data_IF_312601071798
#
_entry.id   IF_312601071798
#
_cell.length_a   1.000
_cell.length_b   1.000
_cell.length_c   1.000
_cell.angle_alpha   90.00
_cell.angle_beta   90.00
_cell.angle_gamma   90.00
#
_symmetry.space_group_name_H-M   'P 1'
#
loop_
_entity.id
_entity.type
_entity.pdbx_description
1 polymer ?
2 polymer ?
3 non-polymer ?
4 non-polymer ?
5 non-polymer ?
6 non-polymer ?
7 water ?
#
# COMPACT_ATOMS: atom_id res chain seq x y z
N UNK A 1 16.61 -9.07 -22.44
CA UNK A 1 16.25 -7.74 -21.89
C UNK A 1 17.42 -7.24 -21.00
N UNK A 2 17.84 -5.97 -21.10
CA UNK A 2 18.69 -5.37 -20.03
C UNK A 2 17.83 -5.39 -18.75
N UNK A 3 18.39 -5.86 -17.66
CA UNK A 3 17.61 -5.90 -16.40
C UNK A 3 18.54 -5.60 -15.22
N UNK A 4 17.89 -5.14 -14.15
CA UNK A 4 18.57 -4.82 -12.89
C UNK A 4 17.95 -5.76 -11.87
N UNK A 5 18.80 -6.52 -11.18
CA UNK A 5 18.35 -7.57 -10.25
C UNK A 5 18.84 -7.18 -8.88
N UNK A 6 17.91 -6.98 -7.97
CA UNK A 6 18.26 -6.53 -6.61
C UNK A 6 18.30 -7.72 -5.64
N UNK A 7 19.02 -7.48 -4.55
CA UNK A 7 19.15 -8.46 -3.41
C UNK A 7 17.82 -8.58 -2.67
N UNK A 8 17.71 -9.65 -1.86
CA UNK A 8 16.43 -10.07 -1.32
C UNK A 8 15.97 -9.27 -0.09
N UNK A 9 14.80 -9.60 0.38
CA UNK A 9 14.13 -8.97 1.55
C UNK A 9 15.07 -8.98 2.74
N UNK A 10 15.10 -7.88 3.50
CA UNK A 10 15.93 -7.69 4.70
C UNK A 10 15.01 -7.38 5.89
N UNK A 11 15.33 -7.99 7.04
CA UNK A 11 14.64 -7.67 8.31
C UNK A 11 15.74 -7.46 9.34
N UNK A 12 15.85 -6.22 9.84
CA UNK A 12 17.01 -5.76 10.64
C UNK A 12 16.52 -5.09 11.93
N UNK A 13 17.41 -4.96 12.89
CA UNK A 13 17.17 -4.19 14.12
C UNK A 13 17.79 -2.82 13.97
N UNK A 14 17.27 -1.83 14.70
CA UNK A 14 17.88 -0.50 14.77
C UNK A 14 19.34 -0.62 15.23
N UNK A 15 20.21 0.17 14.59
CA UNK A 15 21.66 0.19 14.86
C UNK A 15 22.46 -0.82 14.05
N UNK A 16 21.83 -1.79 13.38
CA UNK A 16 22.54 -2.78 12.54
C UNK A 16 22.99 -2.08 11.26
N UNK A 17 24.06 -2.60 10.68
CA UNK A 17 24.53 -2.17 9.35
C UNK A 17 23.80 -2.98 8.28
N UNK A 18 23.76 -2.47 7.06
CA UNK A 18 23.08 -3.19 5.96
C UNK A 18 23.67 -2.70 4.63
N UNK A 19 23.96 -3.62 3.74
CA UNK A 19 24.35 -3.29 2.35
C UNK A 19 23.46 -4.06 1.38
N UNK A 20 22.75 -3.37 0.50
CA UNK A 20 21.88 -4.04 -0.50
C UNK A 20 22.50 -3.77 -1.88
N UNK A 21 22.17 -4.63 -2.84
CA UNK A 21 22.86 -4.71 -4.14
C UNK A 21 21.87 -4.60 -5.30
N UNK A 22 22.40 -4.11 -6.42
CA UNK A 22 21.67 -3.92 -7.69
C UNK A 22 22.63 -4.36 -8.82
N UNK A 23 22.33 -5.47 -9.47
CA UNK A 23 23.24 -6.03 -10.52
C UNK A 23 22.63 -5.89 -11.90
N UNK A 24 23.38 -5.33 -12.85
CA UNK A 24 22.94 -5.24 -14.26
C UNK A 24 23.31 -6.48 -15.05
N UNK A 25 22.35 -7.06 -15.79
CA UNK A 25 22.57 -8.22 -16.71
C UNK A 25 21.96 -7.90 -18.09
N UNK A 26 22.49 -8.54 -19.15
CA UNK A 26 22.20 -8.20 -20.56
C UNK A 26 23.43 -7.63 -21.23
N UNK A 31 24.12 0.14 -18.40
CA UNK A 31 23.93 1.51 -17.85
C UNK A 31 25.27 2.05 -17.33
N UNK A 32 25.62 3.27 -17.74
CA UNK A 32 26.75 4.06 -17.21
C UNK A 32 26.40 4.69 -15.84
N UNK A 33 25.11 4.70 -15.45
CA UNK A 33 24.69 5.30 -14.18
C UNK A 33 23.61 4.46 -13.54
N UNK A 34 23.52 4.53 -12.23
CA UNK A 34 22.50 3.78 -11.45
C UNK A 34 21.99 4.76 -10.41
N UNK A 35 20.67 4.95 -10.35
CA UNK A 35 20.03 5.76 -9.31
C UNK A 35 19.35 4.90 -8.27
N UNK A 36 19.09 5.49 -7.09
CA UNK A 36 18.39 4.80 -5.99
C UNK A 36 17.16 5.61 -5.58
N UNK A 37 16.06 4.89 -5.35
CA UNK A 37 14.71 5.43 -5.05
C UNK A 37 14.17 4.75 -3.81
N UNK A 38 13.67 5.56 -2.88
CA UNK A 38 13.03 5.04 -1.66
C UNK A 38 11.53 5.13 -1.80
N UNK A 39 10.81 4.11 -1.35
CA UNK A 39 9.32 4.17 -1.22
C UNK A 39 8.91 3.63 0.16
N UNK A 40 8.63 4.55 1.06
CA UNK A 40 8.19 4.16 2.44
C UNK A 40 6.78 3.60 2.34
N UNK A 41 6.37 2.75 3.30
CA UNK A 41 5.08 2.06 3.20
C UNK A 41 3.89 3.03 3.08
N UNK A 42 3.10 2.79 2.04
CA UNK A 42 1.94 3.64 1.69
C UNK A 42 2.30 5.01 1.13
N UNK A 43 3.58 5.30 0.79
CA UNK A 43 4.02 6.62 0.35
C UNK A 43 4.52 6.55 -1.10
N UNK A 44 4.92 7.69 -1.58
CA UNK A 44 5.33 7.81 -3.00
C UNK A 44 6.82 7.57 -3.14
N UNK A 45 7.29 7.82 -4.34
CA UNK A 45 8.72 7.60 -4.71
C UNK A 45 9.56 8.81 -4.31
N UNK A 46 10.76 8.55 -3.82
CA UNK A 46 11.74 9.59 -3.43
C UNK A 46 13.06 9.28 -4.08
N UNK A 47 13.65 10.27 -4.72
CA UNK A 47 15.00 10.13 -5.32
C UNK A 47 16.05 10.23 -4.22
N UNK A 48 16.94 9.23 -4.10
CA UNK A 48 18.04 9.27 -3.09
C UNK A 48 19.35 9.78 -3.63
N UNK A 49 19.74 9.37 -4.84
CA UNK A 49 21.04 9.75 -5.37
C UNK A 49 21.40 8.91 -6.54
N UNK A 50 22.60 9.12 -7.05
CA UNK A 50 23.03 8.51 -8.34
C UNK A 50 24.52 8.17 -8.24
N UNK A 51 24.94 7.13 -8.94
CA UNK A 51 26.40 6.83 -9.10
C UNK A 51 26.66 6.53 -10.57
N UNK A 52 27.82 7.01 -11.05
CA UNK A 52 28.41 6.68 -12.37
C UNK A 52 29.53 5.68 -12.12
N UNK A 53 29.33 4.35 -12.25
CA UNK A 53 30.35 3.40 -11.86
C UNK A 53 31.64 3.45 -12.67
N UNK A 54 31.65 4.11 -13.81
CA UNK A 54 32.91 4.17 -14.59
C UNK A 54 34.03 4.62 -13.67
N UNK A 55 33.81 5.69 -12.90
CA UNK A 55 34.80 6.24 -11.94
C UNK A 55 34.18 6.48 -10.56
N UNK A 56 32.97 5.95 -10.31
CA UNK A 56 32.29 6.02 -9.00
C UNK A 56 31.99 7.48 -8.55
N UNK A 57 31.82 8.42 -9.48
CA UNK A 57 31.23 9.74 -9.17
C UNK A 57 29.79 9.56 -8.63
N UNK A 58 29.54 10.03 -7.40
CA UNK A 58 28.21 9.92 -6.74
C UNK A 58 27.63 11.33 -6.55
N UNK A 59 26.30 11.43 -6.49
CA UNK A 59 25.59 12.62 -5.99
C UNK A 59 24.43 12.12 -5.12
N UNK A 60 24.14 12.86 -4.07
CA UNK A 60 23.07 12.55 -3.12
C UNK A 60 22.06 13.69 -3.13
N UNK A 61 20.78 13.33 -2.99
CA UNK A 61 19.71 14.28 -2.60
C UNK A 61 20.07 14.88 -1.25
N UNK A 62 19.98 16.21 -1.06
CA UNK A 62 20.33 16.80 0.24
C UNK A 62 19.72 16.08 1.44
N UNK A 63 18.50 15.55 1.32
CA UNK A 63 17.77 14.79 2.36
C UNK A 63 18.56 13.54 2.75
N UNK A 64 19.32 12.93 1.84
CA UNK A 64 19.98 11.62 2.07
C UNK A 64 21.49 11.77 2.30
N UNK A 65 22.05 12.96 1.99
CA UNK A 65 23.51 13.21 2.10
C UNK A 65 23.91 12.90 3.55
N UNK A 66 24.88 12.01 3.71
CA UNK A 66 25.43 11.64 5.03
C UNK A 66 24.54 10.64 5.74
N UNK A 67 23.44 10.21 5.16
CA UNK A 67 22.50 9.24 5.80
C UNK A 67 22.70 7.83 5.25
N UNK A 68 23.29 7.70 4.09
CA UNK A 68 23.44 6.43 3.33
C UNK A 68 24.67 6.57 2.44
N UNK A 69 25.28 5.46 2.05
CA UNK A 69 26.40 5.46 1.10
C UNK A 69 25.98 4.71 -0.15
N UNK A 70 26.10 5.36 -1.29
CA UNK A 70 26.00 4.68 -2.61
C UNK A 70 27.39 4.31 -3.08
N UNK A 71 27.55 3.12 -3.63
CA UNK A 71 28.85 2.68 -4.17
C UNK A 71 28.63 1.71 -5.33
N UNK A 72 29.69 1.29 -5.98
CA UNK A 72 29.57 0.38 -7.14
C UNK A 72 30.84 -0.43 -7.32
N UNK A 73 30.67 -1.62 -7.88
CA UNK A 73 31.79 -2.43 -8.38
C UNK A 73 31.55 -2.67 -9.86
N UNK A 74 32.19 -1.85 -10.70
CA UNK A 74 32.09 -1.87 -12.17
C UNK A 74 32.44 -3.27 -12.71
N UNK A 75 33.39 -3.96 -12.08
CA UNK A 75 33.90 -5.26 -12.56
C UNK A 75 32.77 -6.30 -12.58
N UNK A 76 31.70 -6.09 -11.80
CA UNK A 76 30.61 -7.13 -11.73
C UNK A 76 29.24 -6.45 -11.97
N UNK A 77 29.27 -5.25 -12.56
CA UNK A 77 28.11 -4.42 -12.97
C UNK A 77 27.14 -4.30 -11.79
N UNK A 78 27.66 -4.07 -10.60
CA UNK A 78 26.81 -4.02 -9.36
C UNK A 78 26.91 -2.65 -8.70
N UNK A 79 25.76 -2.09 -8.28
CA UNK A 79 25.74 -0.91 -7.41
C UNK A 79 25.13 -1.31 -6.05
N UNK A 80 25.43 -0.52 -5.05
CA UNK A 80 25.05 -0.80 -3.65
C UNK A 80 24.51 0.44 -2.95
N UNK A 81 23.72 0.19 -1.91
CA UNK A 81 23.23 1.24 -1.00
C UNK A 81 23.46 0.65 0.40
N UNK A 82 24.19 1.38 1.26
CA UNK A 82 24.78 0.92 2.55
C UNK A 82 24.40 1.90 3.65
N UNK A 83 24.01 1.36 4.79
CA UNK A 83 23.79 2.09 6.06
C UNK A 83 24.72 1.51 7.13
N UNK A 84 25.40 2.36 7.89
CA UNK A 84 26.22 1.88 9.03
C UNK A 84 25.34 1.65 10.24
N UNK A 85 24.23 2.41 10.38
CA UNK A 85 23.37 2.37 11.59
C UNK A 85 21.89 2.59 11.19
N UNK A 86 21.16 1.51 10.96
CA UNK A 86 19.77 1.62 10.48
C UNK A 86 18.87 2.23 11.55
N UNK A 87 17.84 2.94 11.10
CA UNK A 87 16.76 3.46 11.95
C UNK A 87 15.47 2.76 11.52
N UNK A 88 14.48 2.72 12.42
CA UNK A 88 13.13 2.23 12.05
C UNK A 88 12.60 2.98 10.84
N UNK A 89 12.90 4.27 10.71
CA UNK A 89 12.36 5.14 9.62
C UNK A 89 13.04 4.76 8.29
N UNK A 90 14.03 3.86 8.28
CA UNK A 90 14.63 3.36 7.02
C UNK A 90 13.76 2.23 6.44
N UNK A 91 12.70 1.82 7.13
CA UNK A 91 11.75 0.81 6.63
C UNK A 91 11.09 1.29 5.34
N UNK A 92 11.32 0.56 4.27
CA UNK A 92 10.90 0.99 2.91
C UNK A 92 11.20 -0.08 1.91
N UNK A 93 10.70 0.15 0.70
CA UNK A 93 11.22 -0.53 -0.49
C UNK A 93 12.27 0.39 -1.10
N UNK A 94 13.34 -0.22 -1.60
CA UNK A 94 14.39 0.52 -2.31
C UNK A 94 14.44 -0.02 -3.73
N UNK A 95 14.37 0.87 -4.70
CA UNK A 95 14.51 0.50 -6.13
C UNK A 95 15.81 1.09 -6.66
N UNK A 96 16.48 0.36 -7.54
CA UNK A 96 17.53 0.96 -8.40
C UNK A 96 16.94 1.16 -9.78
N UNK A 97 17.48 2.11 -10.50
CA UNK A 97 17.02 2.45 -11.86
C UNK A 97 18.24 2.86 -12.66
N UNK A 98 18.13 2.66 -13.96
CA UNK A 98 19.24 3.01 -14.86
C UNK A 98 18.74 3.39 -16.22
N UNK A 99 19.63 3.36 -17.22
CA UNK A 99 19.25 3.71 -18.60
C UNK A 99 19.82 2.72 -19.59
N UNK A 100 18.98 2.00 -20.35
CA UNK A 100 19.43 0.94 -21.28
C UNK A 100 20.15 1.52 -22.48
N UNK A 101 20.11 2.83 -22.69
CA UNK A 101 20.90 3.47 -23.77
C UNK A 101 21.14 4.93 -23.43
N UNK A 102 21.68 5.71 -24.36
CA UNK A 102 22.09 7.14 -24.16
C UNK A 102 20.90 8.09 -24.30
N UNK A 103 19.75 7.58 -24.72
CA UNK A 103 18.63 8.53 -24.92
C UNK A 103 17.41 8.33 -23.98
N UNK A 104 17.32 7.24 -23.26
CA UNK A 104 16.08 7.04 -22.44
C UNK A 104 16.48 6.82 -21.01
N UNK A 105 16.51 7.90 -20.21
CA UNK A 105 16.82 7.79 -18.78
C UNK A 105 15.70 7.09 -18.04
N UNK A 106 16.05 6.25 -17.05
CA UNK A 106 15.13 5.55 -16.11
C UNK A 106 14.22 4.56 -16.84
N UNK A 107 14.67 3.94 -17.93
CA UNK A 107 13.79 2.96 -18.60
C UNK A 107 13.98 1.55 -18.00
N UNK A 108 15.01 1.33 -17.21
CA UNK A 108 15.21 0.00 -16.56
C UNK A 108 15.12 0.18 -15.04
N UNK A 109 14.37 -0.67 -14.40
CA UNK A 109 14.18 -0.58 -12.92
C UNK A 109 14.49 -1.96 -12.33
N UNK A 110 15.07 -1.99 -11.15
CA UNK A 110 15.11 -3.24 -10.37
C UNK A 110 13.72 -3.59 -9.83
N UNK A 111 13.58 -4.78 -9.26
CA UNK A 111 12.27 -5.28 -8.78
C UNK A 111 12.00 -4.73 -7.38
N UNK A 112 12.99 -4.12 -6.74
CA UNK A 112 12.84 -3.54 -5.39
C UNK A 112 13.34 -4.51 -4.32
N UNK A 113 13.92 -3.95 -3.28
CA UNK A 113 14.36 -4.69 -2.07
C UNK A 113 13.52 -4.13 -0.92
N UNK A 114 12.77 -4.98 -0.25
CA UNK A 114 11.95 -4.60 0.90
C UNK A 114 12.85 -4.70 2.14
N UNK A 115 12.92 -3.62 2.89
CA UNK A 115 13.74 -3.56 4.12
C UNK A 115 12.81 -3.19 5.27
N UNK A 116 12.81 -4.01 6.30
CA UNK A 116 12.11 -3.71 7.57
C UNK A 116 13.15 -3.49 8.63
N UNK A 117 13.03 -2.38 9.36
CA UNK A 117 13.90 -2.11 10.50
C UNK A 117 13.00 -1.95 11.72
N UNK A 118 13.17 -2.84 12.69
CA UNK A 118 12.34 -2.77 13.90
C UNK A 118 13.06 -3.38 15.10
N UNK A 119 12.73 -2.91 16.32
CA UNK A 119 13.15 -3.62 17.54
C UNK A 119 12.31 -4.90 17.76
N UNK A 120 11.18 -5.07 17.11
CA UNK A 120 10.35 -6.30 17.30
C UNK A 120 11.14 -7.53 16.87
N UNK A 121 10.68 -8.70 17.34
CA UNK A 121 11.30 -10.01 17.04
C UNK A 121 10.30 -10.92 16.34
N UNK A 122 10.83 -11.82 15.50
CA UNK A 122 9.99 -12.79 14.78
C UNK A 122 8.94 -13.39 15.73
N UNK A 123 7.70 -13.43 15.31
CA UNK A 123 6.59 -13.91 16.15
C UNK A 123 5.44 -14.31 15.22
N UNK A 124 4.93 -15.50 15.44
CA UNK A 124 3.73 -15.95 14.71
C UNK A 124 2.46 -15.30 15.23
N UNK A 125 1.43 -15.18 14.38
CA UNK A 125 0.18 -14.56 14.78
C UNK A 125 -0.65 -15.45 15.72
N UNK A 126 -1.46 -14.78 16.52
CA UNK A 126 -2.68 -15.38 17.13
C UNK A 126 -3.82 -15.21 16.15
N UNK A 127 -4.61 -16.25 15.95
CA UNK A 127 -5.71 -16.15 14.98
C UNK A 127 -6.99 -16.26 15.79
N UNK A 128 -7.75 -15.18 15.86
CA UNK A 128 -9.01 -15.13 16.63
C UNK A 128 -10.20 -15.13 15.68
N UNK A 129 -11.27 -15.85 16.03
CA UNK A 129 -12.48 -15.78 15.20
C UNK A 129 -13.19 -14.43 15.30
N UNK A 130 -13.75 -13.99 14.17
CA UNK A 130 -14.76 -12.90 14.09
C UNK A 130 -16.08 -13.60 13.81
N UNK A 131 -16.79 -13.97 14.87
CA UNK A 131 -17.91 -14.91 14.79
C UNK A 131 -19.10 -14.20 14.16
N UNK A 132 -19.85 -14.88 13.27
CA UNK A 132 -21.10 -14.32 12.77
C UNK A 132 -22.13 -14.30 13.91
N UNK A 133 -22.90 -13.24 13.96
CA UNK A 133 -24.01 -13.01 14.94
C UNK A 133 -25.07 -12.12 14.29
N UNK A 134 -26.14 -11.82 15.03
CA UNK A 134 -27.16 -10.81 14.64
C UNK A 134 -26.49 -9.44 14.44
N UNK A 135 -25.36 -9.17 15.13
CA UNK A 135 -24.63 -7.87 15.07
C UNK A 135 -23.78 -7.79 13.78
N UNK A 136 -23.66 -8.94 13.10
CA UNK A 136 -22.99 -9.07 11.79
C UNK A 136 -23.92 -9.75 10.77
N UNK A 137 -25.24 -9.49 10.80
CA UNK A 137 -26.18 -10.02 9.77
C UNK A 137 -27.04 -8.87 9.21
N UNK A 138 -27.16 -8.76 7.88
CA UNK A 138 -27.90 -7.73 7.11
C UNK A 138 -28.77 -8.39 6.03
N UNK A 139 -30.10 -8.33 6.16
CA UNK A 139 -31.08 -8.91 5.22
C UNK A 139 -30.57 -10.18 4.52
N UNK A 140 -30.39 -11.27 5.27
CA UNK A 140 -30.06 -12.60 4.72
C UNK A 140 -28.57 -12.80 4.49
N UNK A 141 -27.72 -11.79 4.69
CA UNK A 141 -26.24 -11.89 4.54
C UNK A 141 -25.58 -11.82 5.92
N UNK A 142 -24.64 -12.72 6.22
CA UNK A 142 -23.85 -12.65 7.46
C UNK A 142 -22.41 -12.34 7.09
N UNK A 143 -21.70 -11.66 7.96
CA UNK A 143 -20.24 -11.48 7.85
C UNK A 143 -19.56 -12.27 8.95
N UNK A 144 -18.40 -12.84 8.60
CA UNK A 144 -17.57 -13.56 9.57
C UNK A 144 -16.12 -13.34 9.14
N UNK A 145 -15.18 -13.71 10.00
CA UNK A 145 -13.78 -13.49 9.64
C UNK A 145 -12.80 -14.06 10.63
N UNK A 146 -11.52 -13.72 10.43
CA UNK A 146 -10.41 -14.05 11.34
C UNK A 146 -9.60 -12.79 11.57
N UNK A 147 -9.27 -12.53 12.83
CA UNK A 147 -8.32 -11.49 13.27
C UNK A 147 -6.97 -12.13 13.45
N UNK A 148 -6.01 -11.72 12.63
CA UNK A 148 -4.66 -12.33 12.56
C UNK A 148 -3.75 -11.33 13.26
N UNK A 149 -3.56 -11.50 14.57
CA UNK A 149 -3.03 -10.42 15.41
C UNK A 149 -1.63 -10.72 15.92
N UNK A 150 -0.78 -9.69 15.99
CA UNK A 150 0.47 -9.66 16.77
C UNK A 150 1.50 -10.58 16.14
N UNK A 151 1.82 -10.33 14.87
CA UNK A 151 2.88 -11.09 14.17
C UNK A 151 3.95 -10.12 13.67
N UNK A 152 5.12 -10.68 13.43
CA UNK A 152 6.26 -9.94 12.87
C UNK A 152 7.23 -10.93 12.25
N UNK A 153 7.86 -10.62 11.10
CA UNK A 153 7.56 -9.47 10.24
C UNK A 153 6.42 -9.80 9.26
N UNK A 154 6.14 -8.90 8.33
CA UNK A 154 5.29 -9.22 7.16
C UNK A 154 6.05 -10.26 6.34
N UNK A 155 5.36 -11.03 5.50
CA UNK A 155 3.90 -11.02 5.33
C UNK A 155 3.21 -12.25 5.92
N UNK A 156 1.89 -12.19 5.93
CA UNK A 156 1.03 -13.39 6.19
C UNK A 156 0.18 -13.61 4.94
N UNK A 157 -0.21 -14.84 4.70
CA UNK A 157 -1.23 -15.17 3.68
C UNK A 157 -2.45 -15.70 4.42
N UNK A 158 -3.61 -15.40 3.84
CA UNK A 158 -4.91 -15.92 4.34
C UNK A 158 -5.70 -16.46 3.15
N UNK A 159 -6.21 -17.66 3.32
CA UNK A 159 -7.23 -18.21 2.40
C UNK A 159 -8.42 -18.64 3.27
N UNK A 160 -9.49 -19.04 2.60
CA UNK A 160 -10.70 -19.57 3.25
C UNK A 160 -11.02 -20.94 2.64
N UNK A 161 -11.24 -21.93 3.49
CA UNK A 161 -11.65 -23.31 3.08
C UNK A 161 -10.61 -23.83 2.07
N UNK A 162 -9.32 -23.58 2.36
CA UNK A 162 -8.17 -24.07 1.55
C UNK A 162 -8.23 -23.51 0.13
N UNK A 163 -8.82 -22.33 -0.07
CA UNK A 163 -8.92 -21.65 -1.36
C UNK A 163 -10.22 -21.93 -2.12
N UNK A 164 -11.11 -22.78 -1.60
CA UNK A 164 -12.42 -23.07 -2.22
C UNK A 164 -13.36 -21.86 -2.08
N UNK A 165 -13.14 -20.97 -1.09
CA UNK A 165 -14.05 -19.81 -0.86
C UNK A 165 -13.30 -18.54 -1.17
N UNK A 166 -13.71 -17.84 -2.21
CA UNK A 166 -13.03 -16.62 -2.69
C UNK A 166 -14.06 -15.51 -2.88
N UNK A 167 -15.28 -15.83 -3.24
CA UNK A 167 -16.36 -14.85 -3.44
C UNK A 167 -16.67 -14.13 -2.11
N UNK A 168 -16.68 -12.79 -2.09
CA UNK A 168 -17.06 -11.97 -0.91
C UNK A 168 -15.96 -11.88 0.12
N UNK A 169 -14.75 -12.37 -0.17
CA UNK A 169 -13.60 -12.34 0.79
C UNK A 169 -12.95 -10.98 0.66
N UNK A 170 -12.70 -10.32 1.77
CA UNK A 170 -11.86 -9.10 1.88
C UNK A 170 -10.76 -9.38 2.89
N UNK A 171 -9.53 -9.45 2.44
CA UNK A 171 -8.36 -9.58 3.34
C UNK A 171 -7.68 -8.19 3.34
N UNK A 172 -7.69 -7.55 4.48
CA UNK A 172 -7.30 -6.14 4.64
C UNK A 172 -5.77 -6.09 4.65
N UNK A 173 -5.22 -4.93 4.27
CA UNK A 173 -3.81 -4.63 4.57
C UNK A 173 -3.57 -4.66 6.09
N UNK A 174 -2.39 -5.16 6.47
CA UNK A 174 -2.01 -5.14 7.88
C UNK A 174 -1.81 -3.71 8.34
N UNK A 175 -2.01 -3.49 9.62
CA UNK A 175 -1.62 -2.24 10.30
C UNK A 175 -0.45 -2.58 11.22
N UNK A 176 0.46 -1.65 11.34
CA UNK A 176 1.55 -1.79 12.32
C UNK A 176 1.11 -1.15 13.63
N UNK A 177 1.08 -1.95 14.70
CA UNK A 177 0.65 -1.53 16.05
C UNK A 177 1.79 -0.80 16.76
N UNK A 178 1.46 -0.14 17.88
CA UNK A 178 2.45 0.59 18.69
C UNK A 178 3.43 -0.41 19.32
N UNK A 179 3.04 -1.68 19.39
CA UNK A 179 3.92 -2.76 19.90
C UNK A 179 5.03 -3.10 18.91
N UNK A 180 4.90 -2.66 17.65
CA UNK A 180 5.81 -3.09 16.61
C UNK A 180 5.37 -4.39 15.95
N UNK A 181 4.23 -4.96 16.33
CA UNK A 181 3.66 -6.18 15.71
C UNK A 181 2.53 -5.77 14.76
N UNK A 182 2.39 -6.51 13.68
CA UNK A 182 1.32 -6.28 12.69
C UNK A 182 0.03 -6.97 13.14
N UNK A 183 -1.07 -6.49 12.59
CA UNK A 183 -2.40 -7.12 12.77
C UNK A 183 -3.19 -6.92 11.48
N UNK A 184 -3.92 -7.94 11.08
CA UNK A 184 -4.83 -7.78 9.93
C UNK A 184 -6.07 -8.62 10.14
N UNK A 185 -7.14 -8.20 9.48
CA UNK A 185 -8.37 -9.04 9.48
C UNK A 185 -8.63 -9.54 8.08
N UNK A 186 -9.28 -10.68 8.00
CA UNK A 186 -9.84 -11.24 6.74
C UNK A 186 -11.30 -11.55 7.02
N UNK A 187 -12.20 -11.04 6.19
CA UNK A 187 -13.65 -11.25 6.39
C UNK A 187 -14.25 -11.84 5.13
N UNK A 188 -15.43 -12.44 5.31
CA UNK A 188 -16.19 -12.89 4.12
C UNK A 188 -17.67 -12.66 4.43
N UNK A 189 -18.45 -12.27 3.43
CA UNK A 189 -19.92 -12.24 3.54
C UNK A 189 -20.48 -13.50 2.87
N UNK A 190 -21.42 -14.11 3.56
CA UNK A 190 -22.02 -15.41 3.14
C UNK A 190 -23.52 -15.34 3.38
N UNK A 191 -24.31 -16.20 2.71
CA UNK A 191 -25.72 -16.33 3.07
C UNK A 191 -25.86 -16.72 4.54
N UNK A 192 -26.75 -16.05 5.28
CA UNK A 192 -26.95 -16.36 6.72
C UNK A 192 -27.54 -17.78 6.84
N UNK A 193 -28.25 -18.25 5.84
CA UNK A 193 -28.81 -19.63 5.83
C UNK A 193 -27.68 -20.67 5.72
N UNK A 194 -26.46 -20.30 5.33
CA UNK A 194 -25.32 -21.24 5.20
C UNK A 194 -24.69 -21.46 6.59
N UNK A 195 -24.99 -20.61 7.59
CA UNK A 195 -24.29 -20.74 8.90
C UNK A 195 -24.74 -22.05 9.53
N UNK A 196 -23.84 -22.87 10.05
CA UNK A 196 -24.36 -24.17 10.55
C UNK A 196 -24.49 -25.26 9.48
N UNK A 197 -24.50 -24.93 8.18
CA UNK A 197 -24.43 -25.89 7.05
C UNK A 197 -23.02 -25.93 6.43
N UNK A 198 -22.45 -24.80 6.09
CA UNK A 198 -21.10 -24.73 5.51
C UNK A 198 -20.08 -24.46 6.63
N UNK A 199 -19.00 -25.24 6.66
CA UNK A 199 -17.88 -24.97 7.57
C UNK A 199 -17.08 -23.79 6.98
N UNK A 200 -16.62 -22.89 7.84
CA UNK A 200 -15.78 -21.74 7.43
C UNK A 200 -14.48 -21.83 8.23
N UNK A 201 -13.38 -22.07 7.53
CA UNK A 201 -12.03 -22.14 8.13
C UNK A 201 -11.13 -21.11 7.45
N UNK A 202 -10.44 -20.28 8.23
CA UNK A 202 -9.42 -19.38 7.66
C UNK A 202 -8.07 -20.09 7.80
N UNK A 203 -7.32 -20.13 6.71
CA UNK A 203 -5.99 -20.80 6.65
C UNK A 203 -4.96 -19.68 6.65
N UNK A 204 -4.14 -19.63 7.69
CA UNK A 204 -3.18 -18.53 7.90
C UNK A 204 -1.79 -19.11 7.82
N UNK A 205 -0.93 -18.51 7.02
CA UNK A 205 0.48 -18.96 6.94
C UNK A 205 1.39 -17.75 7.19
N UNK A 206 2.29 -17.85 8.17
CA UNK A 206 3.32 -16.84 8.48
C UNK A 206 4.67 -17.53 8.32
N UNK A 207 5.23 -17.47 7.11
CA UNK A 207 6.46 -18.24 6.79
C UNK A 207 7.63 -17.81 7.69
N UNK A 208 7.81 -16.50 7.99
CA UNK A 208 8.97 -16.12 8.79
C UNK A 208 9.06 -16.87 10.12
N UNK A 209 7.94 -17.29 10.74
CA UNK A 209 7.93 -18.01 12.02
C UNK A 209 7.58 -19.50 11.84
N UNK A 210 7.40 -19.96 10.62
CA UNK A 210 6.92 -21.35 10.31
C UNK A 210 5.64 -21.63 11.07
N UNK A 211 4.69 -20.69 11.05
CA UNK A 211 3.40 -20.82 11.75
C UNK A 211 2.32 -21.07 10.68
N UNK A 212 1.57 -22.14 10.84
CA UNK A 212 0.39 -22.41 9.98
C UNK A 212 -0.75 -22.68 10.93
N UNK A 213 -1.83 -21.93 10.79
CA UNK A 213 -3.05 -22.05 11.64
C UNK A 213 -4.25 -22.19 10.71
N UNK A 214 -5.11 -23.14 11.04
CA UNK A 214 -6.43 -23.28 10.40
C UNK A 214 -7.44 -23.05 11.51
N UNK A 215 -8.23 -22.00 11.42
CA UNK A 215 -9.15 -21.62 12.49
C UNK A 215 -10.58 -21.75 11.96
N UNK A 216 -11.36 -22.64 12.60
CA UNK A 216 -12.79 -22.76 12.30
C UNK A 216 -13.50 -21.57 12.96
N UNK A 217 -14.39 -20.95 12.22
CA UNK A 217 -15.14 -19.77 12.68
C UNK A 217 -16.61 -20.17 12.76
N UNK A 218 -17.14 -20.24 13.96
CA UNK A 218 -18.56 -20.67 14.08
C UNK A 218 -19.38 -19.60 14.80
N UNK A 219 -20.72 -19.66 14.63
CA UNK A 219 -21.62 -18.66 15.22
C UNK A 219 -21.52 -18.51 16.76
N UNK B 1 15.98 21.74 -4.01
CA UNK B 1 15.53 20.70 -5.01
C UNK B 1 14.32 21.26 -5.76
N UNK B 2 14.01 20.72 -6.92
CA UNK B 2 12.80 21.12 -7.66
C UNK B 2 11.60 20.44 -7.04
N UNK B 3 10.54 21.23 -6.77
CA UNK B 3 9.28 20.69 -6.28
C UNK B 3 8.36 20.35 -7.44
N UNK B 4 7.91 19.09 -7.50
CA UNK B 4 6.96 18.60 -8.51
C UNK B 4 5.59 18.43 -7.87
N UNK B 5 4.60 19.13 -8.39
CA UNK B 5 3.22 19.07 -7.86
C UNK B 5 2.32 18.35 -8.84
N UNK B 6 1.71 17.24 -8.41
CA UNK B 6 0.71 16.57 -9.28
C UNK B 6 -0.70 16.91 -8.85
N UNK B 7 -1.58 17.06 -9.84
CA UNK B 7 -3.05 17.30 -9.64
C UNK B 7 -3.84 16.46 -10.62
N UNK B 8 -4.97 15.90 -10.15
CA UNK B 8 -5.35 15.94 -8.72
C UNK B 8 -4.59 14.83 -7.96
N UNK B 9 -4.74 14.67 -6.64
CA UNK B 9 -4.10 13.56 -5.89
C UNK B 9 -4.82 12.22 -6.22
N UNK B 10 -6.10 12.28 -6.56
CA UNK B 10 -6.83 11.09 -7.03
C UNK B 10 -7.99 11.54 -7.91
N UNK B 11 -8.35 10.72 -8.87
CA UNK B 11 -9.48 11.00 -9.77
C UNK B 11 -10.19 9.70 -10.09
N UNK B 12 -11.50 9.82 -10.32
CA UNK B 12 -12.37 8.68 -10.64
C UNK B 12 -12.75 8.79 -12.10
N UNK B 13 -12.68 7.71 -12.83
CA UNK B 13 -13.00 7.74 -14.27
C UNK B 13 -13.58 6.40 -14.66
N UNK B 14 -14.27 6.36 -15.80
CA UNK B 14 -14.87 5.12 -16.35
C UNK B 14 -14.01 4.62 -17.50
N UNK B 15 -14.10 3.33 -17.75
CA UNK B 15 -13.52 2.76 -19.00
C UNK B 15 -14.08 3.52 -20.20
N UNK B 16 -13.21 3.87 -21.14
CA UNK B 16 -13.53 4.66 -22.34
C UNK B 16 -13.41 6.15 -22.14
N UNK B 17 -13.22 6.65 -20.92
CA UNK B 17 -13.13 8.13 -20.68
C UNK B 17 -11.76 8.62 -21.17
N UNK B 18 -11.70 9.88 -21.53
CA UNK B 18 -10.43 10.62 -21.72
C UNK B 18 -10.02 11.16 -20.35
N UNK B 19 -8.82 10.85 -19.87
CA UNK B 19 -8.34 11.27 -18.53
C UNK B 19 -7.08 12.11 -18.75
N UNK B 20 -7.00 13.26 -18.10
CA UNK B 20 -5.77 14.07 -18.07
C UNK B 20 -5.35 14.20 -16.62
N UNK B 21 -4.04 14.18 -16.39
CA UNK B 21 -3.47 14.47 -15.06
C UNK B 21 -2.29 15.39 -15.30
N UNK B 22 -2.10 16.30 -14.36
CA UNK B 22 -1.15 17.42 -14.52
C UNK B 22 0.03 17.26 -13.59
N UNK B 23 1.13 17.88 -13.98
CA UNK B 23 2.37 17.91 -13.19
C UNK B 23 2.97 19.30 -13.40
N UNK B 24 3.27 20.01 -12.32
CA UNK B 24 3.93 21.31 -12.33
C UNK B 24 5.31 21.18 -11.69
N UNK B 25 6.31 21.78 -12.32
CA UNK B 25 7.65 21.94 -11.76
C UNK B 25 7.79 23.36 -11.22
N UNK B 26 8.52 23.51 -10.12
CA UNK B 26 8.73 24.82 -9.45
C UNK B 26 9.69 25.72 -10.23
N UNK B 27 10.34 25.21 -11.29
CA UNK B 27 11.14 26.02 -12.22
C UNK B 27 11.03 25.36 -13.57
N UNK B 28 11.36 26.07 -14.63
CA UNK B 28 11.37 25.42 -15.96
C UNK B 28 12.32 24.24 -15.94
N UNK B 29 11.84 23.12 -16.47
CA UNK B 29 12.66 21.92 -16.69
C UNK B 29 12.65 21.61 -18.19
N UNK B 30 12.26 22.55 -19.03
CA UNK B 30 12.31 22.40 -20.51
C UNK B 30 11.35 21.25 -20.87
N UNK B 31 11.82 20.17 -21.51
CA UNK B 31 10.97 18.97 -21.75
C UNK B 31 11.47 17.76 -20.97
N UNK B 32 12.27 17.96 -19.93
CA UNK B 32 12.91 16.85 -19.19
C UNK B 32 11.96 16.28 -18.11
N UNK B 33 10.95 15.51 -18.54
CA UNK B 33 9.91 15.01 -17.62
C UNK B 33 9.58 13.58 -18.02
N UNK B 34 9.62 12.70 -17.02
CA UNK B 34 9.18 11.30 -17.18
C UNK B 34 7.82 11.10 -16.49
N UNK B 35 7.00 10.22 -17.06
CA UNK B 35 5.78 9.71 -16.40
C UNK B 35 5.90 8.21 -16.19
N UNK B 36 5.51 7.75 -14.98
CA UNK B 36 5.54 6.32 -14.60
C UNK B 36 4.13 5.88 -14.20
N UNK B 37 3.89 4.58 -14.36
CA UNK B 37 2.73 3.89 -13.80
C UNK B 37 3.22 2.97 -12.68
N UNK B 38 2.48 2.92 -11.58
CA UNK B 38 2.78 1.91 -10.52
C UNK B 38 1.47 1.29 -10.07
N UNK B 39 1.49 -0.04 -9.97
CA UNK B 39 0.37 -0.82 -9.39
C UNK B 39 0.84 -1.43 -8.07
N UNK B 40 -0.11 -1.73 -7.17
CA UNK B 40 0.25 -2.32 -5.88
C UNK B 40 1.19 -3.52 -6.01
N UNK B 41 2.27 -3.51 -5.23
CA UNK B 41 3.21 -4.63 -5.13
C UNK B 41 4.17 -4.70 -6.28
N UNK B 42 4.15 -3.71 -7.19
CA UNK B 42 5.01 -3.74 -8.39
C UNK B 42 5.92 -2.51 -8.45
N UNK B 43 6.99 -2.66 -9.19
CA UNK B 43 7.95 -1.55 -9.42
C UNK B 43 7.27 -0.59 -10.37
N UNK B 44 7.68 0.69 -10.32
CA UNK B 44 7.27 1.66 -11.32
C UNK B 44 7.70 1.25 -12.74
N UNK B 45 6.89 1.62 -13.73
CA UNK B 45 7.17 1.35 -15.15
C UNK B 45 7.20 2.69 -15.87
N UNK B 46 8.22 2.95 -16.67
CA UNK B 46 8.26 4.18 -17.49
C UNK B 46 7.25 4.12 -18.63
N UNK B 47 6.39 5.14 -18.73
CA UNK B 47 5.43 5.25 -19.85
C UNK B 47 5.98 6.24 -20.87
N UNK B 48 6.41 7.39 -20.38
CA UNK B 48 6.66 8.58 -21.23
C UNK B 48 7.90 9.26 -20.73
N UNK B 49 8.79 9.63 -21.64
CA UNK B 49 10.04 10.34 -21.30
C UNK B 49 10.13 11.57 -22.18
N UNK B 50 10.94 12.55 -21.81
CA UNK B 50 11.10 13.82 -22.54
C UNK B 50 9.73 14.46 -22.78
N UNK B 51 8.85 14.36 -21.77
CA UNK B 51 7.51 14.97 -21.76
C UNK B 51 6.55 14.37 -22.76
N UNK B 52 6.98 13.92 -23.94
CA UNK B 52 5.99 13.48 -24.94
C UNK B 52 6.40 12.20 -25.68
N UNK B 53 7.53 11.58 -25.37
CA UNK B 53 8.00 10.39 -26.10
C UNK B 53 7.48 9.12 -25.43
N UNK B 54 6.77 8.27 -26.15
CA UNK B 54 6.26 6.99 -25.62
C UNK B 54 7.43 6.02 -25.49
N UNK B 55 7.53 5.34 -24.37
CA UNK B 55 8.47 4.23 -24.19
C UNK B 55 8.01 3.08 -25.10
N UNK B 56 8.95 2.28 -25.58
CA UNK B 56 8.63 1.07 -26.37
C UNK B 56 7.61 0.20 -25.63
N UNK B 57 6.60 -0.27 -26.35
CA UNK B 57 5.61 -1.22 -25.79
C UNK B 57 4.48 -0.52 -25.08
N UNK B 58 4.50 0.81 -24.92
CA UNK B 58 3.38 1.48 -24.22
C UNK B 58 2.28 1.75 -25.24
N UNK B 59 1.02 1.50 -24.89
CA UNK B 59 -0.10 1.69 -25.81
C UNK B 59 -0.24 3.15 -26.25
N UNK B 60 -0.67 3.38 -27.50
CA UNK B 60 -0.68 4.73 -28.10
C UNK B 60 -1.81 5.58 -27.51
N UNK B 61 -2.72 5.02 -26.71
CA UNK B 61 -3.72 5.83 -25.96
C UNK B 61 -3.03 6.76 -24.96
N UNK B 62 -1.80 6.46 -24.57
CA UNK B 62 -1.02 7.34 -23.65
C UNK B 62 -0.30 8.41 -24.46
N UNK B 63 -0.37 9.65 -23.99
CA UNK B 63 0.35 10.76 -24.64
C UNK B 63 0.74 11.76 -23.57
N UNK B 64 1.84 12.45 -23.79
CA UNK B 64 2.20 13.54 -22.89
C UNK B 64 2.35 14.83 -23.64
N UNK B 65 2.24 15.93 -22.90
CA UNK B 65 2.31 17.28 -23.46
C UNK B 65 2.87 18.26 -22.43
N UNK B 66 3.34 19.42 -22.94
CA UNK B 66 3.80 20.51 -22.06
C UNK B 66 5.28 20.71 -22.19
N UNK B 67 5.74 21.86 -21.73
CA UNK B 67 7.17 22.21 -21.71
C UNK B 67 7.29 23.34 -20.69
N UNK B 68 8.43 23.51 -20.09
CA UNK B 68 8.67 24.56 -19.12
C UNK B 68 8.29 24.06 -17.75
N UNK B 69 7.16 24.52 -17.24
CA UNK B 69 6.71 24.20 -15.85
C UNK B 69 5.47 23.33 -15.82
N UNK B 70 4.67 23.28 -16.88
CA UNK B 70 3.32 22.68 -16.80
C UNK B 70 3.20 21.56 -17.82
N UNK B 71 2.92 20.36 -17.33
CA UNK B 71 2.91 19.13 -18.12
C UNK B 71 1.61 18.36 -17.90
N UNK B 72 1.23 17.57 -18.90
CA UNK B 72 0.06 16.67 -18.78
C UNK B 72 0.35 15.28 -19.30
N UNK B 73 -0.34 14.32 -18.72
CA UNK B 73 -0.42 12.93 -19.20
C UNK B 73 -1.88 12.69 -19.59
N UNK B 74 -2.13 12.34 -20.83
CA UNK B 74 -3.50 12.04 -21.29
C UNK B 74 -3.60 10.57 -21.60
N UNK B 75 -4.72 9.95 -21.19
CA UNK B 75 -5.12 8.59 -21.61
C UNK B 75 -6.41 8.77 -22.42
N UNK B 76 -6.36 8.51 -23.72
CA UNK B 76 -7.41 9.01 -24.65
C UNK B 76 -8.69 8.19 -24.44
N UNK B 77 -8.54 6.92 -24.10
CA UNK B 77 -9.66 5.97 -23.88
C UNK B 77 -9.28 4.99 -22.77
N UNK B 78 -9.64 5.30 -21.54
CA UNK B 78 -9.17 4.56 -20.34
C UNK B 78 -9.57 3.08 -20.45
N UNK B 79 -8.61 2.19 -20.23
CA UNK B 79 -8.84 0.73 -20.23
C UNK B 79 -8.72 0.18 -18.80
N UNK B 80 -9.31 -1.01 -18.53
CA UNK B 80 -9.31 -1.57 -17.18
C UNK B 80 -7.90 -1.73 -16.59
N UNK B 81 -6.92 -1.98 -17.45
CA UNK B 81 -5.51 -2.15 -17.01
C UNK B 81 -4.88 -0.78 -16.69
N UNK B 82 -5.57 0.33 -16.91
CA UNK B 82 -4.97 1.68 -16.66
C UNK B 82 -5.28 2.20 -15.26
N UNK B 83 -6.15 1.57 -14.49
CA UNK B 83 -6.43 2.01 -13.11
C UNK B 83 -5.16 1.70 -12.28
N UNK B 84 -4.53 2.72 -11.76
CA UNK B 84 -3.16 2.63 -11.20
C UNK B 84 -2.80 3.98 -10.61
N UNK B 85 -1.61 4.09 -10.03
CA UNK B 85 -1.05 5.38 -9.62
C UNK B 85 0.00 5.83 -10.65
N UNK B 86 -0.01 7.12 -10.96
CA UNK B 86 0.89 7.72 -11.96
C UNK B 86 1.78 8.71 -11.24
N UNK B 87 3.06 8.70 -11.58
CA UNK B 87 4.05 9.66 -11.00
C UNK B 87 4.72 10.41 -12.13
N UNK B 88 4.97 11.70 -11.94
CA UNK B 88 5.91 12.43 -12.81
C UNK B 88 7.24 12.57 -12.10
N UNK B 89 8.28 12.83 -12.89
CA UNK B 89 9.64 13.01 -12.35
C UNK B 89 10.42 13.94 -13.27
N UNK B 90 11.05 14.98 -12.73
CA UNK B 90 11.93 15.80 -13.59
C UNK B 90 13.28 15.09 -13.74
N UNK B 91 13.86 15.20 -14.95
CA UNK B 91 15.15 14.56 -15.26
C UNK B 91 16.18 15.63 -15.64
N UNK B 92 15.90 16.88 -15.34
CA UNK B 92 16.78 18.02 -15.70
C UNK B 92 17.96 18.19 -14.74
N UNK B 93 17.71 18.32 -13.45
CA UNK B 93 18.70 18.77 -12.42
C UNK B 93 18.71 17.72 -11.31
N UNK B 94 19.87 17.17 -10.98
CA UNK B 94 19.93 16.24 -9.81
C UNK B 94 19.67 17.04 -8.54
N UNK B 95 18.92 16.54 -7.56
CA UNK B 95 18.24 15.23 -7.58
C UNK B 95 16.95 15.23 -8.41
N UNK B 96 16.73 14.10 -9.08
CA UNK B 96 15.66 13.94 -10.08
C UNK B 96 14.37 13.60 -9.34
N UNK B 97 13.74 14.68 -8.87
CA UNK B 97 12.60 14.64 -7.93
C UNK B 97 11.31 14.19 -8.60
N UNK B 98 10.48 13.56 -7.80
CA UNK B 98 9.16 13.00 -8.18
C UNK B 98 8.03 13.89 -7.69
N UNK B 99 6.96 13.89 -8.47
CA UNK B 99 5.63 14.30 -7.97
C UNK B 99 5.07 13.31 -6.96
N UNK B 100 3.99 13.70 -6.23
CA UNK B 100 3.48 12.83 -5.12
C UNK B 100 2.54 11.76 -5.61
N UNK B 101 2.22 11.69 -6.89
CA UNK B 101 1.40 10.62 -7.47
C UNK B 101 -0.03 11.04 -7.61
N UNK B 102 -0.69 10.52 -8.64
CA UNK B 102 -2.14 10.67 -8.84
C UNK B 102 -2.68 9.27 -8.97
N UNK B 103 -3.66 8.90 -8.12
CA UNK B 103 -4.32 7.59 -8.26
C UNK B 103 -5.55 7.73 -9.17
N UNK B 104 -5.61 6.91 -10.20
CA UNK B 104 -6.78 6.84 -11.13
C UNK B 104 -7.61 5.64 -10.70
N UNK B 105 -8.78 5.92 -10.14
CA UNK B 105 -9.68 4.86 -9.60
C UNK B 105 -10.94 4.80 -10.44
N UNK B 106 -11.69 3.74 -10.24
CA UNK B 106 -12.91 3.47 -11.06
C UNK B 106 -14.07 4.27 -10.49
N UNK B 107 -14.78 4.98 -11.38
CA UNK B 107 -15.95 5.78 -10.99
C UNK B 107 -17.14 4.81 -10.89
N UNK B 108 -17.96 5.01 -9.90
CA UNK B 108 -19.27 4.31 -9.78
C UNK B 108 -20.16 5.20 -8.95
N UNK B 109 -21.43 4.83 -8.80
CA UNK B 109 -22.37 5.58 -7.95
C UNK B 109 -22.03 5.41 -6.49
N UNK B 110 -22.48 6.36 -5.68
CA UNK B 110 -22.37 6.26 -4.20
C UNK B 110 -23.04 4.96 -3.74
N UNK B 111 -22.41 4.22 -2.83
CA UNK B 111 -22.95 3.00 -2.21
C UNK B 111 -22.68 3.08 -0.72
N UNK B 112 -23.73 3.07 0.09
CA UNK B 112 -23.55 3.10 1.56
C UNK B 112 -22.89 1.78 2.00
N UNK B 113 -22.06 1.82 3.04
CA UNK B 113 -21.54 0.57 3.61
C UNK B 113 -22.61 -0.24 4.34
N UNK B 114 -22.49 -1.56 4.28
CA UNK B 114 -23.08 -2.47 5.28
C UNK B 114 -22.14 -2.49 6.47
N UNK B 115 -22.68 -2.27 7.67
CA UNK B 115 -21.84 -2.14 8.89
C UNK B 115 -22.09 -3.35 9.78
N UNK B 116 -21.01 -3.94 10.24
CA UNK B 116 -21.01 -5.17 11.07
C UNK B 116 -20.07 -4.91 12.23
N UNK B 117 -20.44 -5.36 13.43
CA UNK B 117 -19.51 -5.23 14.58
C UNK B 117 -19.26 -6.63 15.15
N UNK B 118 -18.05 -6.87 15.59
CA UNK B 118 -17.61 -8.17 16.15
C UNK B 118 -17.02 -7.93 17.52
N UNK B 119 -17.63 -8.50 18.59
CA UNK B 119 -17.03 -8.53 19.89
C UNK B 119 -15.75 -9.35 19.93
N UNK B 120 -14.92 -9.16 20.96
CA UNK B 120 -13.74 -9.98 21.14
C UNK B 120 -14.10 -11.45 21.36
N UNK B 121 -13.24 -12.33 20.88
CA UNK B 121 -13.35 -13.79 21.12
C UNK B 121 -12.99 -14.13 22.57
N UNK B 122 -13.55 -15.19 23.14
CA UNK B 122 -13.09 -15.65 24.48
C UNK B 122 -11.58 -15.98 24.46
N UNK B 123 -11.09 -16.54 23.34
CA UNK B 123 -9.67 -16.92 23.10
C UNK B 123 -8.79 -15.69 23.34
N UNK B 124 -9.17 -14.55 22.75
CA UNK B 124 -8.36 -13.32 22.89
C UNK B 124 -8.46 -12.81 24.34
N UNK B 125 -9.64 -12.75 24.91
CA UNK B 125 -9.79 -12.24 26.30
C UNK B 125 -8.92 -13.04 27.27
N UNK B 126 -8.87 -14.36 27.09
CA UNK B 126 -8.00 -15.21 27.95
C UNK B 126 -6.53 -14.77 27.82
N UNK B 127 -6.12 -14.35 26.61
CA UNK B 127 -4.75 -13.90 26.30
C UNK B 127 -4.49 -12.49 26.83
N UNK B 128 -5.49 -11.79 27.37
CA UNK B 128 -5.25 -10.52 28.10
C UNK B 128 -5.62 -9.28 27.30
N UNK B 129 -6.20 -9.39 26.10
CA UNK B 129 -6.63 -8.18 25.34
C UNK B 129 -8.03 -8.37 24.80
N UNK B 130 -8.63 -7.29 24.32
CA UNK B 130 -9.98 -7.27 23.75
C UNK B 130 -9.94 -6.42 22.49
N UNK B 131 -10.11 -7.04 21.34
CA UNK B 131 -10.25 -6.31 20.09
C UNK B 131 -11.70 -6.33 19.64
N UNK B 132 -12.23 -5.16 19.34
CA UNK B 132 -13.59 -5.03 18.76
C UNK B 132 -13.40 -4.59 17.32
N UNK B 133 -14.00 -5.30 16.38
CA UNK B 133 -13.81 -5.01 14.93
C UNK B 133 -15.10 -4.48 14.36
N UNK B 134 -15.01 -3.33 13.66
CA UNK B 134 -16.11 -2.65 12.95
C UNK B 134 -15.82 -2.77 11.45
N UNK B 135 -16.66 -3.49 10.70
CA UNK B 135 -16.48 -3.77 9.25
C UNK B 135 -17.46 -2.89 8.49
N UNK B 136 -16.93 -2.08 7.60
CA UNK B 136 -17.74 -1.33 6.62
C UNK B 136 -17.56 -2.04 5.29
N UNK B 137 -18.60 -2.68 4.80
CA UNK B 137 -18.49 -3.54 3.59
C UNK B 137 -19.05 -2.86 2.34
N UNK B 138 -18.24 -2.87 1.28
CA UNK B 138 -18.64 -2.64 -0.14
C UNK B 138 -19.32 -1.27 -0.26
N UNK B 139 -18.59 -0.20 0.00
CA UNK B 139 -19.09 1.19 -0.12
C UNK B 139 -18.28 1.99 -1.13
N UNK B 140 -18.79 3.16 -1.47
CA UNK B 140 -18.14 4.08 -2.43
C UNK B 140 -18.74 5.45 -2.19
N UNK B 141 -17.96 6.57 -2.14
CA UNK B 141 -16.51 6.56 -2.37
C UNK B 141 -15.72 6.14 -1.13
N UNK B 142 -14.38 6.17 -1.22
CA UNK B 142 -13.47 5.61 -0.20
C UNK B 142 -13.57 6.34 1.13
N UNK B 143 -13.88 7.65 1.10
CA UNK B 143 -13.95 8.49 2.33
C UNK B 143 -15.04 8.00 3.28
N UNK B 144 -14.68 7.72 4.52
CA UNK B 144 -15.59 7.25 5.57
C UNK B 144 -15.00 7.66 6.89
N UNK B 145 -15.84 7.90 7.87
CA UNK B 145 -15.41 8.19 9.24
C UNK B 145 -15.98 7.11 10.15
N UNK B 146 -15.12 6.48 10.95
CA UNK B 146 -15.54 5.51 11.99
C UNK B 146 -15.17 6.13 13.33
N UNK B 147 -16.11 6.22 14.24
CA UNK B 147 -15.86 6.69 15.61
C UNK B 147 -16.24 5.56 16.56
N UNK B 148 -15.36 5.30 17.49
CA UNK B 148 -15.62 4.32 18.56
C UNK B 148 -16.16 5.07 19.78
N UNK B 149 -17.17 4.51 20.39
CA UNK B 149 -17.74 4.96 21.67
C UNK B 149 -17.84 3.77 22.63
N UNK B 150 -17.34 3.98 23.84
CA UNK B 150 -17.41 2.98 24.93
C UNK B 150 -18.21 3.65 26.07
N UNK B 151 -19.39 3.13 26.36
CA UNK B 151 -20.35 3.76 27.32
C UNK B 151 -20.55 5.23 26.92
N UNK B 152 -20.66 5.51 25.60
CA UNK B 152 -20.96 6.82 24.97
C UNK B 152 -19.78 7.80 25.11
N UNK B 153 -18.60 7.34 25.55
CA UNK B 153 -17.35 8.14 25.57
C UNK B 153 -16.58 7.91 24.27
N UNK B 154 -16.29 8.98 23.51
CA UNK B 154 -15.55 8.91 22.23
C UNK B 154 -14.10 8.48 22.52
N UNK B 155 -13.60 7.47 21.81
CA UNK B 155 -12.23 6.94 21.99
C UNK B 155 -11.25 7.63 21.06
N UNK B 156 -9.99 7.78 21.51
CA UNK B 156 -8.85 8.27 20.70
C UNK B 156 -7.64 7.43 21.03
N UNK B 157 -6.80 7.18 20.04
CA UNK B 157 -5.46 6.62 20.27
C UNK B 157 -5.46 5.12 20.44
N UNK B 158 -6.62 4.43 20.37
CA UNK B 158 -6.71 2.98 20.69
C UNK B 158 -7.41 2.23 19.56
N UNK B 159 -7.44 2.81 18.36
CA UNK B 159 -8.00 2.09 17.20
C UNK B 159 -7.14 2.32 15.97
N UNK B 160 -7.21 1.39 15.04
CA UNK B 160 -6.50 1.49 13.74
C UNK B 160 -7.43 0.98 12.66
N UNK B 161 -7.27 1.52 11.46
CA UNK B 161 -8.11 1.03 10.33
C UNK B 161 -7.27 0.77 9.09
N UNK B 162 -7.80 -0.09 8.24
CA UNK B 162 -7.26 -0.19 6.87
C UNK B 162 -8.38 -0.50 5.90
N UNK B 163 -8.06 -0.21 4.65
CA UNK B 163 -9.03 -0.19 3.56
C UNK B 163 -8.48 -1.09 2.46
N UNK B 164 -9.36 -1.83 1.80
CA UNK B 164 -8.97 -2.65 0.65
C UNK B 164 -8.75 -1.77 -0.58
N UNK B 165 -8.03 -2.34 -1.52
CA UNK B 165 -8.00 -1.82 -2.90
C UNK B 165 -9.40 -1.94 -3.47
N UNK B 166 -9.71 -1.05 -4.36
CA UNK B 166 -10.99 -1.06 -5.03
C UNK B 166 -11.25 -2.44 -5.65
N UNK B 167 -12.43 -2.98 -5.45
CA UNK B 167 -12.82 -4.28 -6.04
C UNK B 167 -13.04 -4.06 -7.55
N UNK B 168 -12.40 -4.86 -8.41
CA UNK B 168 -12.42 -4.63 -9.89
C UNK B 168 -13.79 -5.05 -10.47
N UNK B 169 -14.52 -5.96 -9.78
CA UNK B 169 -15.91 -6.44 -10.05
C UNK B 169 -16.98 -5.38 -9.72
N UNK B 170 -17.14 -4.91 -8.47
CA UNK B 170 -18.21 -3.93 -8.14
C UNK B 170 -17.64 -2.52 -7.87
N UNK B 171 -16.33 -2.31 -7.95
CA UNK B 171 -15.70 -0.98 -7.81
C UNK B 171 -15.90 -0.38 -6.40
N UNK B 172 -16.20 -1.18 -5.39
CA UNK B 172 -16.35 -0.68 -4.00
C UNK B 172 -15.08 -0.88 -3.18
N UNK B 173 -15.08 -0.25 -2.03
CA UNK B 173 -14.04 -0.35 -0.99
C UNK B 173 -14.68 -1.08 0.18
N UNK B 174 -13.85 -1.70 1.01
CA UNK B 174 -14.23 -2.13 2.38
C UNK B 174 -13.23 -1.58 3.39
N UNK B 175 -13.65 -1.43 4.64
CA UNK B 175 -12.81 -0.83 5.70
C UNK B 175 -12.99 -1.66 6.95
N UNK B 176 -11.88 -1.93 7.61
CA UNK B 176 -11.89 -2.65 8.90
C UNK B 176 -11.30 -1.67 9.91
N UNK B 177 -11.98 -1.46 11.01
CA UNK B 177 -11.45 -0.70 12.14
C UNK B 177 -11.38 -1.61 13.37
N UNK B 178 -10.25 -1.60 14.07
CA UNK B 178 -10.08 -2.43 15.29
C UNK B 178 -9.85 -1.50 16.48
N UNK B 179 -10.68 -1.63 17.48
CA UNK B 179 -10.51 -0.97 18.80
C UNK B 179 -9.86 -2.00 19.72
N UNK B 180 -8.69 -1.70 20.24
CA UNK B 180 -8.05 -2.71 21.13
C UNK B 180 -7.91 -2.13 22.54
N UNK B 181 -8.39 -2.87 23.51
CA UNK B 181 -8.31 -2.48 24.93
C UNK B 181 -7.60 -3.59 25.67
N UNK B 182 -7.06 -3.29 26.84
CA UNK B 182 -6.65 -4.34 27.79
C UNK B 182 -7.89 -5.11 28.24
N UNK B 183 -7.73 -6.36 28.66
CA UNK B 183 -8.82 -7.16 29.25
C UNK B 183 -9.40 -6.38 30.45
N UNK B 184 -8.57 -5.80 31.30
CA UNK B 184 -9.05 -5.08 32.51
C UNK B 184 -9.96 -3.94 32.07
N UNK B 185 -9.52 -3.14 31.08
CA UNK B 185 -10.28 -1.95 30.60
C UNK B 185 -11.58 -2.43 29.97
N UNK B 186 -11.53 -3.48 29.15
CA UNK B 186 -12.73 -4.01 28.46
C UNK B 186 -13.80 -4.34 29.52
N UNK B 187 -13.37 -4.91 30.62
CA UNK B 187 -14.29 -5.46 31.66
C UNK B 187 -14.88 -4.34 32.50
N UNK B 188 -14.41 -3.12 32.35
CA UNK B 188 -14.95 -2.01 33.18
C UNK B 188 -16.11 -1.32 32.47
N UNK B 189 -16.43 -1.69 31.23
CA UNK B 189 -17.40 -0.94 30.39
C UNK B 189 -18.44 -1.90 29.79
N UNK B 190 -19.62 -1.36 29.43
CA UNK B 190 -20.75 -2.23 29.00
C UNK B 190 -20.98 -2.10 27.48
N UNK B 191 -21.14 -0.88 27.00
CA UNK B 191 -21.65 -0.58 25.63
C UNK B 191 -20.49 -0.26 24.70
N UNK B 192 -20.27 -1.11 23.69
CA UNK B 192 -19.25 -0.93 22.64
C UNK B 192 -19.96 -0.58 21.34
N UNK B 193 -19.64 0.57 20.78
CA UNK B 193 -20.34 1.13 19.62
C UNK B 193 -19.36 1.64 18.57
N UNK B 194 -19.59 1.30 17.29
CA UNK B 194 -18.91 1.99 16.18
C UNK B 194 -19.95 2.78 15.39
N UNK B 195 -19.65 4.06 15.23
CA UNK B 195 -20.53 5.06 14.58
C UNK B 195 -19.89 5.40 13.25
N UNK B 196 -20.64 5.17 12.16
CA UNK B 196 -20.14 5.28 10.78
C UNK B 196 -20.82 6.47 10.08
N UNK B 197 -19.98 7.34 9.52
CA UNK B 197 -20.36 8.50 8.68
C UNK B 197 -19.91 8.21 7.26
N UNK B 198 -20.82 8.35 6.29
CA UNK B 198 -20.48 8.13 4.87
C UNK B 198 -21.50 8.88 4.01
N UNK B 199 -21.05 9.33 2.85
CA UNK B 199 -21.90 10.10 1.90
C UNK B 199 -23.17 9.32 1.55
N UNK B 200 -23.11 7.99 1.54
CA UNK B 200 -24.22 7.10 1.17
C UNK B 200 -25.28 7.00 2.25
N UNK B 201 -24.96 7.44 3.47
CA UNK B 201 -25.87 7.40 4.65
C UNK B 201 -26.42 8.81 4.90
N UNK B 202 -27.73 8.95 4.96
CA UNK B 202 -28.41 10.23 5.23
C UNK B 202 -28.15 10.67 6.68
N UNK B 203 -27.83 9.74 7.60
CA UNK B 203 -27.34 10.05 8.96
C UNK B 203 -26.44 8.91 9.46
N UNK B 204 -25.57 9.17 10.46
CA UNK B 204 -24.68 8.12 10.99
C UNK B 204 -25.40 6.84 11.38
N UNK B 205 -24.75 5.72 11.11
CA UNK B 205 -25.22 4.35 11.46
C UNK B 205 -24.38 3.91 12.66
N UNK B 206 -25.01 3.47 13.73
CA UNK B 206 -24.32 2.90 14.91
C UNK B 206 -24.61 1.42 14.95
N UNK B 207 -23.57 0.60 15.11
CA UNK B 207 -23.68 -0.81 15.47
C UNK B 207 -23.05 -0.91 16.85
N UNK B 208 -23.67 -1.66 17.75
CA UNK B 208 -23.22 -1.71 19.16
C UNK B 208 -23.60 -3.04 19.77
N UNK B 209 -22.94 -3.42 20.85
CA UNK B 209 -23.34 -4.58 21.67
C UNK B 209 -23.02 -4.21 23.12
N UNK B 210 -23.62 -4.95 24.03
CA UNK B 210 -23.33 -4.90 25.48
C UNK B 210 -22.45 -6.08 25.82
N UNK B 211 -21.34 -5.83 26.49
CA UNK B 211 -20.40 -6.88 26.93
C UNK B 211 -21.18 -7.94 27.70
N UNK B 212 -20.97 -9.21 27.38
CA UNK B 212 -21.57 -10.35 28.10
C UNK B 212 -23.05 -10.51 27.86
N UNK B 213 -23.62 -9.85 26.85
CA UNK B 213 -25.06 -9.93 26.44
C UNK B 213 -25.14 -10.43 25.00
#
# INVERSE_FOLDING_TARGET
>A
QMQLVQSGTEVKKPGESLKISCKGSGYGFITYWIGWVRQMPGKGLEWMGIIYPGDSETRYSPSFQGQVTISADKSINTAYLQWSSLKASDTAIYYCAGGSGISTPMDVWGQGTTVTVSSASTKGPSVFPLAPSSKSTSGGTAALGCLVKDYFPEPVTVSWNSGALTSGVHTFPAVLQSSGLYSLSSVVTVPSSSLGTQTYICNVNHKPSNTKVDKKVEPKSCGSHHHHHH
>B
DIQMTQSPSSLSASVGDRVTITCRASQSIYSALNWYQQKPGKAPKLLIYAASALQSGVPSRFSGSGSGTDFTLTISSLQPEDFATYYCQQTDIHPYTFGQGTKVEIKRTVAAPSVFIFPPSDEQLKSGTASVVCLLNNFYPREAKVQWKVDNALQSGNSQESVTEQDSKDSTYSLSSTLTLSKADYEKHKVYACEVTHQGLSSPVTKSFNRGEC
#
